data_IF_568667170299
#
_entry.id   IF_568667170299
#
_cell.length_a   1.000
_cell.length_b   1.000
_cell.length_c   1.000
_cell.angle_alpha   90.00
_cell.angle_beta   90.00
_cell.angle_gamma   90.00
#
_symmetry.space_group_name_H-M   'P 1'
#
loop_
_entity.id
_entity.type
_entity.pdbx_description
1 polymer ?
#
# COMPACT_ATOMS: atom_id res chain seq x y z
N UNK A 1 -26.44 24.32 -25.65
CA UNK A 1 -25.22 24.51 -24.91
C UNK A 1 -24.86 23.13 -25.93
N UNK A 2 -24.09 22.57 -26.32
CA UNK A 2 -23.57 21.57 -26.26
C UNK A 2 -22.82 21.03 -25.47
N UNK A 3 -22.70 19.26 -25.87
CA UNK A 3 -21.60 18.81 -24.79
C UNK A 3 -20.33 19.23 -24.54
N UNK A 4 -19.79 19.61 -25.55
CA UNK A 4 -18.49 20.37 -25.41
C UNK A 4 -17.86 21.73 -25.25
N UNK A 5 -18.77 22.25 -25.56
CA UNK A 5 -18.64 23.78 -25.35
C UNK A 5 -19.34 23.24 -23.36
N UNK A 6 -20.33 22.81 -22.76
CA UNK A 6 -20.57 22.40 -21.39
C UNK A 6 -18.87 21.86 -20.42
N UNK A 7 -18.52 21.07 -21.20
CA UNK A 7 -17.28 20.61 -20.91
C UNK A 7 -16.00 21.60 -20.60
N UNK A 8 -15.92 22.28 -21.91
CA UNK A 8 -15.48 23.47 -21.84
C UNK A 8 -15.44 25.10 -20.61
N UNK A 9 -16.73 24.74 -20.24
CA UNK A 9 -17.54 25.94 -18.84
C UNK A 9 -16.93 24.99 -18.04
N UNK A 10 -16.72 24.04 -17.43
CA UNK A 10 -16.18 23.19 -16.58
C UNK A 10 -15.13 22.99 -16.35
N UNK A 11 -14.11 23.42 -17.39
CA UNK A 11 -12.71 23.17 -16.95
C UNK A 11 -12.68 25.10 -16.75
N UNK A 12 -13.28 25.55 -17.18
CA UNK A 12 -12.65 26.90 -17.23
C UNK A 12 -13.47 27.67 -15.47
N UNK A 13 -14.29 27.00 -15.06
CA UNK A 13 -14.77 27.49 -13.51
C UNK A 13 -13.73 26.42 -12.73
N UNK A 14 -13.45 25.35 -13.13
CA UNK A 14 -12.56 24.98 -11.80
C UNK A 14 -11.46 24.83 -12.11
N UNK A 15 -10.76 25.82 -12.62
CA UNK A 15 -9.11 26.14 -13.07
C UNK A 15 -9.58 27.47 -11.65
N UNK A 16 -10.35 28.35 -11.53
CA UNK A 16 -10.52 29.18 -10.58
C UNK A 16 -10.61 28.41 -9.26
N UNK A 17 -10.34 27.15 -8.80
CA UNK A 17 -11.06 26.99 -7.31
C UNK A 17 -9.57 25.03 -7.47
N UNK A 18 -8.06 26.18 -6.79
CA UNK A 18 -6.67 25.50 -6.84
C UNK A 18 -7.40 23.94 -5.77
N UNK A 19 -8.23 24.37 -4.92
CA UNK A 19 -8.42 23.40 -4.05
C UNK A 19 -8.94 22.13 -4.54
N UNK A 20 -9.57 22.19 -6.00
CA UNK A 20 -10.33 20.75 -6.35
C UNK A 20 -9.51 20.04 -7.32
N UNK A 21 -7.92 20.27 -7.39
CA UNK A 21 -7.33 19.47 -8.07
C UNK A 21 -5.72 20.38 -7.65
N UNK A 22 -5.33 20.97 -6.54
CA UNK A 22 -4.18 20.66 -6.16
C UNK A 22 -3.96 19.43 -5.00
N UNK A 23 -3.16 18.85 -4.76
CA UNK A 23 -3.06 17.89 -3.35
C UNK A 23 -2.84 18.70 -2.24
N UNK A 24 -2.29 19.82 -2.21
CA UNK A 24 -2.05 20.29 -0.97
C UNK A 24 -3.35 21.16 -0.31
N UNK A 25 -4.10 21.87 -1.45
CA UNK A 25 -5.24 22.62 -1.31
C UNK A 25 -6.02 21.73 -0.16
N UNK A 26 -6.27 20.40 -1.28
CA UNK A 26 -7.19 19.27 -0.61
C UNK A 26 -7.14 18.67 0.62
N UNK A 27 -5.80 18.52 1.17
CA UNK A 27 -5.22 18.38 1.89
C UNK A 27 -5.73 19.13 3.13
N UNK A 28 -5.59 20.39 3.22
CA UNK A 28 -5.75 21.61 4.33
C UNK A 28 -7.35 22.01 4.03
N UNK A 29 -7.86 21.79 3.38
CA UNK A 29 -9.56 21.98 2.97
C UNK A 29 -10.25 21.01 3.85
N UNK A 30 -11.06 21.64 4.40
CA UNK A 30 -12.63 21.12 5.18
C UNK A 30 -13.17 20.41 4.28
N UNK A 31 -14.25 19.36 4.37
CA UNK A 31 -14.64 18.94 3.61
C UNK A 31 -15.93 19.35 3.34
N UNK A 32 -16.51 20.43 4.15
CA UNK A 32 -17.48 21.25 3.44
C UNK A 32 -17.00 22.39 2.62
N UNK A 33 -16.08 22.97 2.46
CA UNK A 33 -15.55 24.19 1.45
C UNK A 33 -15.17 23.27 -0.09
N UNK A 34 -14.77 21.83 0.49
CA UNK A 34 -14.87 21.45 -1.00
C UNK A 34 -16.06 20.78 -1.45
N UNK A 35 -17.34 21.01 -0.57
CA UNK A 35 -18.35 20.79 -1.04
C UNK A 35 -18.97 22.13 -2.00
N UNK A 36 -18.57 22.79 -0.82
CA UNK A 36 -19.00 24.59 -2.05
C UNK A 36 -18.20 24.78 -2.52
N UNK A 37 -17.04 24.72 -2.77
CA UNK A 37 -16.59 25.01 -4.14
C UNK A 37 -17.25 23.83 -5.28
N UNK A 38 -17.46 23.06 -5.11
CA UNK A 38 -18.25 21.95 -6.16
C UNK A 38 -19.70 22.67 -6.64
N UNK A 39 -20.34 23.53 -5.54
CA UNK A 39 -21.54 23.81 -6.00
C UNK A 39 -21.57 25.24 -6.68
N UNK A 40 -20.17 26.09 -6.32
CA UNK A 40 -19.98 27.11 -6.85
C UNK A 40 -19.42 27.05 -8.38
N UNK A 41 -18.70 25.84 -8.33
CA UNK A 41 -18.77 25.46 -9.94
C UNK A 41 -19.77 24.95 -10.47
N UNK A 42 -20.41 24.16 -10.18
CA UNK A 42 -21.61 24.12 -10.78
C UNK A 42 -22.77 25.22 -11.24
N UNK A 43 -22.76 26.05 -9.98
CA UNK A 43 -23.28 27.15 -10.29
C UNK A 43 -22.86 28.56 -11.07
N UNK A 44 -21.75 28.54 -11.53
CA UNK A 44 -20.66 29.44 -12.65
C UNK A 44 -20.88 29.01 -13.88
N UNK A 45 -21.13 27.08 -13.69
CA UNK A 45 -21.66 26.60 -15.73
C UNK A 45 -23.00 26.82 -15.84
N UNK A 46 -23.50 26.48 -14.79
CA UNK A 46 -25.35 27.47 -14.57
C UNK A 46 -25.57 26.23 -15.35
N UNK A 47 -27.17 26.57 -16.33
CA UNK A 47 -28.11 24.90 -16.61
C UNK A 47 -28.49 23.80 -16.51
N UNK A 48 -28.55 24.53 -14.49
CA UNK A 48 -29.04 23.15 -13.77
C UNK A 48 -28.44 21.63 -13.52
N UNK A 49 -27.31 21.79 -14.18
CA UNK A 49 -25.98 20.70 -13.84
C UNK A 49 -25.87 21.38 -12.14
N UNK A 50 -25.55 20.07 -11.70
CA UNK A 50 -24.92 20.10 -10.22
C UNK A 50 -23.85 19.68 -9.43
N UNK A 51 -23.40 19.79 -8.92
CA UNK A 51 -21.92 19.63 -8.27
C UNK A 51 -21.37 18.32 -8.35
N UNK A 52 -22.21 17.62 -8.37
CA UNK A 52 -22.15 15.43 -8.89
C UNK A 52 -21.84 15.55 -10.53
N UNK A 53 -22.44 16.12 -11.34
CA UNK A 53 -21.76 16.32 -12.61
C UNK A 53 -20.46 16.79 -12.95
N UNK A 54 -20.53 17.96 -12.68
CA UNK A 54 -19.40 18.63 -12.58
C UNK A 54 -18.03 17.83 -11.92
N UNK A 55 -18.49 17.07 -10.97
CA UNK A 55 -16.81 16.52 -10.56
C UNK A 55 -16.78 15.04 -11.01
N UNK A 56 -18.22 14.57 -11.92
CA UNK A 56 -17.89 13.12 -12.58
C UNK A 56 -17.13 13.50 -14.06
N UNK A 57 -17.78 14.63 -14.53
CA UNK A 57 -16.73 15.23 -15.67
C UNK A 57 -15.73 15.18 -15.27
N UNK A 58 -15.39 16.33 -14.27
CA UNK A 58 -13.76 16.86 -14.43
C UNK A 58 -12.73 15.10 -14.25
N UNK A 59 -13.26 14.47 -13.43
CA UNK A 59 -12.52 13.01 -13.27
C UNK A 59 -12.25 12.56 -14.52
N UNK A 60 -13.08 12.60 -15.21
CA UNK A 60 -12.96 11.82 -16.85
C UNK A 60 -11.93 12.43 -17.68
N UNK A 61 -12.18 14.05 -17.59
CA UNK A 61 -11.19 15.00 -18.09
C UNK A 61 -9.78 14.62 -17.59
N UNK A 62 -9.55 14.67 -16.19
CA UNK A 62 -8.17 14.93 -15.92
C UNK A 62 -7.95 13.55 -16.52
N UNK A 63 -8.67 11.98 -15.68
CA UNK A 63 -8.02 10.90 -16.03
C UNK A 63 -7.72 11.02 -17.64
N UNK A 64 -8.19 11.47 -18.52
CA UNK A 64 -7.83 11.49 -20.19
C UNK A 64 -6.83 12.18 -20.31
N UNK A 65 -6.78 13.49 -19.82
CA UNK A 65 -5.24 14.30 -20.24
C UNK A 65 -4.32 13.86 -19.26
N UNK A 66 -3.97 13.26 -17.67
CA UNK A 66 -3.16 12.36 -17.65
C UNK A 66 -2.68 11.59 -18.42
N UNK A 67 -3.21 10.63 -18.98
CA UNK A 67 -3.19 9.57 -20.33
C UNK A 67 -2.21 9.72 -21.35
N UNK A 68 -3.21 11.22 -22.03
CA UNK A 68 -2.51 12.22 -23.24
C UNK A 68 -1.22 12.61 -22.92
N UNK A 69 -0.88 12.77 -21.49
CA UNK A 69 0.43 13.52 -21.15
C UNK A 69 1.10 12.30 -21.27
N UNK A 70 1.07 10.99 -20.89
CA UNK A 70 1.77 9.70 -20.48
C UNK A 70 1.90 9.09 -22.01
N UNK A 71 0.86 9.12 -22.87
CA UNK A 71 0.72 7.74 -24.36
C UNK A 71 0.98 8.87 -25.76
N UNK A 72 0.48 10.15 -25.41
CA UNK A 72 0.18 11.28 -26.73
C UNK A 72 -0.94 11.05 -27.26
N UNK A 73 -1.30 9.41 -26.75
CA UNK A 73 -3.35 9.72 -27.36
C UNK A 73 -3.97 10.46 -26.74
N UNK A 74 -4.48 11.34 -27.43
CA UNK A 74 -5.90 11.97 -27.29
C UNK A 74 -7.18 11.09 -27.68
N UNK A 75 -7.56 11.12 -26.58
CA UNK A 75 -9.36 10.49 -26.48
C UNK A 75 -10.47 11.64 -26.21
N UNK A 76 -9.61 12.78 -25.87
CA UNK A 76 -10.99 13.85 -26.10
C UNK A 76 -10.97 14.64 -27.43
N UNK A 77 -11.81 14.79 -28.29
CA UNK A 77 -11.70 15.21 -29.33
C UNK A 77 -12.39 16.70 -29.39
N UNK A 78 -12.62 17.27 -28.41
CA UNK A 78 -12.77 18.60 -28.00
C UNK A 78 -11.74 19.68 -28.37
N UNK A 79 -11.66 20.75 -29.12
CA UNK A 79 -10.47 21.57 -29.87
C UNK A 79 -10.02 22.32 -28.80
N UNK A 80 -8.75 22.28 -28.74
CA UNK A 80 -8.08 23.50 -27.12
C UNK A 80 -8.22 23.02 -25.82
N UNK A 81 -9.20 21.51 -25.49
CA UNK A 81 -8.92 21.23 -24.16
C UNK A 81 -7.59 20.80 -23.78
N UNK A 82 -6.66 20.65 -24.51
CA UNK A 82 -5.52 20.35 -23.50
C UNK A 82 -4.90 21.35 -22.91
N UNK A 83 -4.89 22.39 -23.86
CA UNK A 83 -4.13 23.91 -23.66
C UNK A 83 -4.88 24.49 -22.60
N UNK A 84 -5.98 24.64 -22.21
CA UNK A 84 -7.02 24.56 -21.38
C UNK A 84 -6.43 24.01 -19.81
N UNK A 85 -6.28 22.61 -20.07
CA UNK A 85 -5.53 22.00 -19.08
C UNK A 85 -4.31 22.32 -18.68
N UNK A 86 -3.42 23.11 -19.13
CA UNK A 86 -2.09 23.47 -18.93
C UNK A 86 -1.63 23.49 -17.63
N UNK A 87 -2.71 24.39 -17.10
CA UNK A 87 -2.52 24.75 -15.68
C UNK A 87 -2.08 23.12 -14.89
N UNK A 88 -2.82 22.25 -14.94
CA UNK A 88 -2.61 21.16 -14.27
C UNK A 88 -0.90 19.71 -14.37
N UNK A 89 -0.49 20.58 -15.93
CA UNK A 89 0.72 20.08 -16.54
C UNK A 89 1.69 19.47 -15.22
N UNK A 90 2.16 21.02 -14.63
CA UNK A 90 3.06 21.25 -13.48
C UNK A 90 2.81 19.39 -12.42
N UNK A 91 1.33 19.75 -11.73
CA UNK A 91 1.16 18.76 -10.66
C UNK A 91 1.07 17.36 -11.71
N UNK A 92 0.87 17.31 -12.43
CA UNK A 92 0.61 15.90 -12.94
C UNK A 92 2.00 15.53 -13.34
N UNK A 93 2.91 16.31 -13.75
CA UNK A 93 4.17 16.03 -13.73
C UNK A 93 5.30 15.56 -12.53
N UNK A 94 4.79 16.47 -11.69
CA UNK A 94 5.48 16.34 -10.00
C UNK A 94 5.13 14.98 -9.88
N UNK A 95 3.90 14.37 -9.90
CA UNK A 95 3.47 13.52 -9.33
C UNK A 95 3.93 11.87 -10.10
N UNK A 96 3.85 12.24 -11.62
CA UNK A 96 4.70 11.27 -12.45
C UNK A 96 6.13 11.27 -11.70
N UNK A 97 6.86 11.94 -11.44
CA UNK A 97 8.38 12.33 -10.87
C UNK A 97 8.26 11.08 -9.71
N UNK A 98 7.38 12.19 -8.77
CA UNK A 98 7.17 10.73 -7.71
C UNK A 98 7.10 9.16 -7.66
N UNK A 99 5.82 9.46 -8.64
CA UNK A 99 5.23 7.71 -8.91
C UNK A 99 6.35 6.72 -9.61
N UNK A 100 7.38 7.40 -10.37
CA UNK A 100 8.53 6.89 -10.96
C UNK A 100 9.66 6.59 -10.34
N UNK A 101 9.98 7.78 -9.13
CA UNK A 101 11.15 7.20 -7.88
C UNK A 101 10.28 6.18 -7.13
N UNK A 102 9.30 6.42 -6.74
CA UNK A 102 8.81 5.10 -5.88
C UNK A 102 9.03 3.54 -6.60
N UNK A 103 8.40 3.81 -8.29
CA UNK A 103 8.27 2.29 -8.72
C UNK A 103 10.14 1.94 -8.53
N UNK A 104 11.08 2.93 -8.58
CA UNK A 104 12.45 2.63 -8.90
C UNK A 104 12.96 2.11 -7.38
N UNK A 105 12.36 2.47 -6.56
CA UNK A 105 12.62 2.34 -5.03
C UNK A 105 12.55 0.81 -4.85
N UNK A 106 11.30 0.54 -5.43
CA UNK A 106 10.44 -0.67 -5.24
C UNK A 106 11.13 -1.90 -6.17
N UNK A 107 11.99 -1.42 -6.67
CA UNK A 107 12.52 -2.36 -7.68
C UNK A 107 13.44 -3.05 -7.21
N UNK A 108 13.47 -4.65 -7.07
CA UNK A 108 14.44 -5.33 -6.70
C UNK A 108 15.99 -5.34 -6.88
N UNK A 109 16.26 -4.93 -7.85
CA UNK A 109 17.42 -4.74 -8.85
C UNK A 109 18.16 -3.19 -8.01
N UNK A 110 17.64 -2.27 -7.74
CA UNK A 110 17.57 -1.15 -7.18
C UNK A 110 17.79 -1.25 -5.27
N UNK A 111 16.86 -2.35 -5.08
CA UNK A 111 17.00 -3.01 -3.42
C UNK A 111 18.55 -3.97 -3.28
N UNK A 112 18.93 -4.51 -4.32
CA UNK A 112 20.35 -5.17 -4.77
C UNK A 112 21.37 -4.02 -4.34
N UNK A 113 21.44 -3.07 -5.35
CA UNK A 113 22.16 -2.32 -5.18
C UNK A 113 22.56 -1.57 -3.75
N UNK A 114 21.33 -1.23 -3.83
CA UNK A 114 21.13 -0.42 -2.15
C UNK A 114 22.07 -1.35 -0.87
N UNK A 115 21.65 -2.47 -0.81
CA UNK A 115 21.92 -3.71 0.15
C UNK A 115 23.20 -3.23 0.11
N UNK A 116 23.91 -3.76 -1.16
CA UNK A 116 25.34 -4.24 -1.76
C UNK A 116 26.24 -3.11 -0.50
N UNK A 117 25.86 -1.64 -0.84
CA UNK A 117 26.53 -0.28 -0.98
C UNK A 117 26.18 -0.31 0.56
N UNK A 118 25.45 -0.47 0.84
CA UNK A 118 25.05 -0.28 2.68
C UNK A 118 26.01 -1.29 3.56
N UNK A 119 26.03 -2.21 3.09
CA UNK A 119 27.08 -3.23 3.53
C UNK A 119 28.50 -2.72 3.73
N UNK A 120 29.13 -1.72 2.51
CA UNK A 120 30.18 -1.43 2.53
C UNK A 120 30.72 -0.43 3.83
N UNK A 121 29.63 -0.01 4.39
CA UNK A 121 29.30 1.19 5.60
C UNK A 121 28.81 0.15 6.96
N UNK A 122 29.83 -0.31 7.62
CA UNK A 122 29.23 -0.92 9.20
C UNK A 122 28.01 -0.61 10.10
N UNK A 123 29.06 1.14 10.01
CA UNK A 123 28.25 1.86 10.97
C UNK A 123 27.05 2.15 10.95
N UNK A 124 26.49 2.04 9.67
CA UNK A 124 24.93 2.11 9.08
C UNK A 124 24.16 0.91 9.98
N UNK A 125 24.59 -0.44 9.89
CA UNK A 125 23.55 -1.06 10.31
C UNK A 125 24.45 -1.71 11.56
N UNK A 126 25.67 -1.78 12.23
CA UNK A 126 25.92 -2.11 13.19
C UNK A 126 25.56 -1.25 14.56
N UNK A 127 26.13 -1.54 15.92
CA UNK A 127 25.76 -0.70 16.87
C UNK A 127 26.56 -0.26 17.35
N UNK A 128 27.35 0.55 16.11
CA UNK A 128 28.49 1.05 17.14
C UNK A 128 27.86 2.61 17.27
N UNK A 129 28.83 3.26 18.55
CA UNK A 129 28.34 5.06 18.67
C UNK A 129 29.13 5.61 17.16
N UNK A 130 28.22 6.22 16.76
CA UNK A 130 28.60 7.22 15.91
C UNK A 130 28.00 8.40 15.57
N UNK A 131 28.64 9.34 15.07
CA UNK A 131 28.25 10.74 14.56
C UNK A 131 27.16 11.14 13.84
N UNK A 132 26.45 11.80 13.91
CA UNK A 132 25.09 12.16 13.04
C UNK A 132 25.74 12.68 11.90
N UNK A 133 26.92 13.16 11.78
CA UNK A 133 27.66 13.80 10.54
C UNK A 133 28.14 12.88 9.63
N UNK A 134 28.66 11.51 10.39
CA UNK A 134 29.13 10.32 9.90
C UNK A 134 28.15 10.06 8.95
N UNK A 135 26.98 9.69 9.40
CA UNK A 135 25.55 8.83 9.18
C UNK A 135 24.72 9.60 7.52
N UNK A 136 25.13 11.33 7.95
CA UNK A 136 24.28 12.28 6.83
C UNK A 136 25.77 11.72 5.48
N UNK A 137 26.93 12.27 5.92
CA UNK A 137 28.12 11.83 4.65
C UNK A 137 27.90 10.66 3.83
N UNK A 138 27.78 9.01 5.04
CA UNK A 138 27.58 8.20 4.04
C UNK A 138 26.55 7.95 3.58
N UNK A 139 25.31 8.33 3.72
CA UNK A 139 23.90 8.15 3.20
C UNK A 139 24.13 9.39 1.98
N UNK A 140 24.51 10.19 1.59
CA UNK A 140 24.73 11.09 0.75
C UNK A 140 25.93 10.54 0.19
N UNK A 141 26.93 9.90 0.12
CA UNK A 141 27.78 8.80 -0.91
C UNK A 141 26.65 7.85 -1.73
N UNK A 142 25.84 7.45 -0.93
CA UNK A 142 25.10 6.15 -1.07
C UNK A 142 24.07 6.67 -2.50
N UNK A 143 23.74 8.19 -2.00
CA UNK A 143 22.43 8.79 -2.76
C UNK A 143 23.40 9.35 -3.88
N UNK A 144 24.60 9.93 -3.81
CA UNK A 144 25.50 10.19 -5.23
C UNK A 144 25.64 9.12 -6.01
N UNK A 145 25.85 8.18 -5.72
CA UNK A 145 26.11 6.73 -6.53
C UNK A 145 24.79 6.15 -7.22
N UNK A 146 23.53 6.20 -6.35
CA UNK A 146 22.43 5.69 -6.58
C UNK A 146 21.56 6.33 -7.52
N UNK A 147 21.83 7.45 -8.04
CA UNK A 147 21.01 8.88 -8.10
C UNK A 147 21.53 8.56 -9.63
N UNK A 148 21.59 7.90 -10.55
CA UNK A 148 21.98 7.93 -12.16
C UNK A 148 21.04 8.36 -13.23
N UNK A 149 19.36 8.31 -12.28
CA UNK A 149 18.92 8.56 -13.50
C UNK A 149 17.37 9.58 -12.65
N UNK A 150 17.17 9.66 -11.29
CA UNK A 150 16.43 10.19 -10.75
C UNK A 150 16.51 10.47 -9.09
N UNK A 151 15.99 12.03 -9.18
CA UNK A 151 16.76 12.59 -7.72
C UNK A 151 16.23 11.97 -6.69
N UNK A 152 16.88 11.02 -5.71
CA UNK A 152 16.69 10.33 -5.21
C UNK A 152 17.66 11.02 -4.01
N UNK A 153 17.35 11.18 -2.94
CA UNK A 153 18.17 11.81 -1.98
C UNK A 153 18.21 11.13 -0.96
N UNK A 154 19.37 11.39 0.38
CA UNK A 154 20.08 10.63 0.89
C UNK A 154 18.71 9.92 2.27
N UNK A 155 17.54 10.78 2.34
CA UNK A 155 16.59 10.46 3.05
C UNK A 155 15.53 9.49 2.77
N UNK A 156 15.39 9.69 1.07
CA UNK A 156 14.67 8.11 0.23
C UNK A 156 15.64 6.65 0.67
N UNK A 157 16.93 6.93 0.63
CA UNK A 157 17.71 5.88 0.96
C UNK A 157 17.91 5.59 2.50
N UNK A 158 17.58 6.10 3.08
CA UNK A 158 17.68 5.95 5.00
C UNK A 158 16.40 5.15 5.00
N UNK A 159 15.19 5.85 4.43
CA UNK A 159 13.63 5.39 4.68
C UNK A 159 13.64 4.17 4.11
N UNK A 160 14.12 4.00 2.81
CA UNK A 160 14.52 2.60 1.97
C UNK A 160 14.95 1.73 2.90
N UNK A 161 16.13 1.46 3.03
CA UNK A 161 16.99 1.14 4.37
C UNK A 161 16.04 0.31 5.49
N UNK A 162 15.54 1.14 6.15
CA UNK A 162 14.74 1.11 7.12
C UNK A 162 13.56 0.31 7.18
N UNK A 163 12.72 0.34 5.73
CA UNK A 163 11.71 -0.11 5.18
C UNK A 163 12.46 -2.20 4.98
N UNK A 164 13.15 -2.09 4.07
CA UNK A 164 13.99 -3.25 3.89
C UNK A 164 14.28 -3.90 5.34
N UNK A 165 15.12 -3.54 6.20
CA UNK A 165 15.53 -4.18 7.13
C UNK A 165 14.12 -4.95 8.57
N UNK A 166 13.17 -3.81 8.03
CA UNK A 166 12.06 -4.24 8.88
C UNK A 166 11.72 -5.23 8.68
N UNK A 167 11.65 -5.79 6.86
CA UNK A 167 10.81 -6.62 6.23
C UNK A 167 11.97 -7.83 6.78
N UNK A 168 13.03 -7.95 6.70
CA UNK A 168 13.80 -8.79 7.03
C UNK A 168 14.26 -9.57 8.32
N UNK A 169 13.62 -8.01 8.88
CA UNK A 169 13.46 -8.70 10.48
C UNK A 169 12.55 -9.52 10.89
N UNK A 170 10.92 -9.24 9.95
CA UNK A 170 9.78 -9.72 10.32
C UNK A 170 9.51 -11.24 9.44
N UNK A 171 10.40 -11.54 8.35
CA UNK A 171 11.05 -12.73 7.25
C UNK A 171 11.93 -13.66 8.11
N UNK A 172 12.56 -12.84 9.59
CA UNK A 172 13.24 -13.95 10.14
C UNK A 172 12.24 -14.71 10.92
N UNK A 173 11.60 -13.98 11.66
CA UNK A 173 10.33 -14.38 12.87
C UNK A 173 9.74 -15.53 12.00
N UNK A 174 9.31 -15.51 11.07
CA UNK A 174 7.51 -16.16 10.49
C UNK A 174 8.54 -17.16 9.45
N UNK A 175 9.77 -18.23 10.11
CA UNK A 175 10.35 -19.25 9.12
C UNK A 175 11.15 -18.85 8.05
N UNK A 176 12.11 -19.20 7.86
CA UNK A 176 13.12 -18.45 6.84
C UNK A 176 12.61 -19.66 5.57
N UNK A 177 11.99 -19.75 4.85
CA UNK A 177 12.63 -20.46 3.64
C UNK A 177 13.29 -19.89 2.38
N UNK A 178 14.49 -19.66 2.55
CA UNK A 178 15.85 -19.10 1.43
C UNK A 178 15.46 -19.43 0.20
N UNK A 179 15.46 -18.13 -0.59
CA UNK A 179 15.25 -18.01 -2.57
C UNK A 179 15.98 -17.14 -2.59
N UNK A 180 17.03 -17.71 -3.81
CA UNK A 180 18.07 -16.42 -4.47
C UNK A 180 17.21 -15.83 -5.16
N UNK A 181 16.16 -15.31 -5.56
CA UNK A 181 15.44 -14.34 -6.14
C UNK A 181 15.23 -13.08 -5.11
N UNK A 182 15.46 -13.61 -3.83
CA UNK A 182 14.35 -12.66 -3.06
C UNK A 182 15.82 -11.71 -2.46
N UNK A 183 15.41 -10.60 -1.99
CA UNK A 183 16.09 -9.34 -1.46
C UNK A 183 16.52 -9.82 -0.22
N UNK A 184 15.97 -11.01 0.67
CA UNK A 184 16.32 -11.26 1.76
C UNK A 184 17.78 -12.32 1.97
N UNK A 185 17.72 -13.16 1.06
CA UNK A 185 19.34 -13.86 0.71
C UNK A 185 20.63 -12.63 0.22
N UNK A 186 20.53 -11.35 0.11
CA UNK A 186 21.23 -10.15 0.40
C UNK A 186 21.62 -9.50 1.46
N UNK A 187 20.66 -9.85 2.71
CA UNK A 187 20.76 -9.36 3.95
C UNK A 187 21.71 -9.85 5.04
N UNK A 188 21.89 -11.08 4.69
CA UNK A 188 22.20 -12.27 5.67
C UNK A 188 23.55 -11.64 6.42
N UNK A 189 24.12 -10.54 6.05
CA UNK A 189 25.27 -9.71 6.49
C UNK A 189 24.69 -9.41 7.87
N UNK A 190 23.58 -8.60 8.11
CA UNK A 190 22.87 -8.51 9.16
C UNK A 190 22.64 -9.04 10.99
N UNK A 191 22.52 -10.47 10.17
CA UNK A 191 22.89 -11.79 11.30
C UNK A 191 23.58 -11.18 12.71
N UNK A 192 24.57 -11.63 12.45
CA UNK A 192 25.69 -10.97 13.25
C UNK A 192 25.63 -9.44 14.39
N UNK A 193 24.59 -8.84 13.60
CA UNK A 193 24.34 -7.51 14.61
C UNK A 193 22.94 -7.12 14.81
N UNK A 194 21.89 -8.02 14.09
CA UNK A 194 20.58 -8.11 15.13
C UNK A 194 20.35 -8.68 16.53
N UNK A 195 20.45 -7.77 17.35
CA UNK A 195 19.78 -8.09 18.49
C UNK A 195 18.23 -8.61 18.50
N UNK A 196 18.21 -9.82 18.02
CA UNK A 196 17.02 -10.90 18.37
C UNK A 196 17.45 -11.55 19.42
N UNK A 197 16.68 -11.65 20.61
CA UNK A 197 16.57 -13.13 21.39
C UNK A 197 15.70 -13.96 20.13
N UNK A 198 16.63 -14.46 19.23
CA UNK A 198 16.03 -15.61 18.91
C UNK A 198 15.72 -16.85 19.14
N UNK A 199 14.64 -16.60 19.88
CA UNK A 199 13.65 -18.31 20.37
C UNK A 199 14.16 -19.29 19.92
N UNK A 200 14.42 -19.57 20.40
CA UNK A 200 15.88 -21.35 20.04
C UNK A 200 13.88 -22.24 20.34
N UNK A 201 13.38 -21.87 18.85
CA UNK A 201 12.14 -22.62 18.81
C UNK A 201 10.72 -21.78 19.54
N UNK A 202 10.43 -21.34 18.44
CA UNK A 202 8.55 -21.59 18.64
C UNK A 202 8.84 -22.55 18.07
N UNK A 203 8.67 -23.68 19.28
CA UNK A 203 7.67 -24.36 19.18
C UNK A 203 5.88 -23.96 18.92
N UNK A 204 5.39 -24.09 17.99
CA UNK A 204 4.21 -22.92 18.15
C UNK A 204 3.69 -23.65 19.55
N UNK A 205 3.21 -22.50 20.49
CA UNK A 205 2.51 -23.36 22.04
C UNK A 205 1.75 -24.36 21.03
N UNK A 206 1.66 -25.64 21.17
CA UNK A 206 1.14 -26.63 21.79
C UNK A 206 0.82 -25.98 23.29
N UNK A 207 -0.68 -25.24 23.57
CA UNK A 207 -1.28 -25.45 24.44
C UNK A 207 -0.81 -26.89 24.88
N UNK A 208 -0.21 -26.80 25.79
CA UNK A 208 -0.16 -27.62 26.85
C UNK A 208 -1.52 -27.74 27.80
N UNK A 209 -2.46 -27.89 27.26
CA UNK A 209 -4.24 -28.31 27.48
C UNK A 209 -3.51 -28.91 28.99
N UNK A 210 -3.03 -28.69 29.87
CA UNK A 210 -3.26 -29.19 31.33
C UNK A 210 -4.25 -27.77 32.04
N UNK A 211 -5.24 -28.13 32.21
CA UNK A 211 -5.94 -27.33 33.36
C UNK A 211 -7.11 -26.13 32.32
N UNK A 212 -7.92 -27.29 31.51
CA UNK A 212 -9.34 -26.75 31.64
C UNK A 212 -10.59 -27.84 31.83
N UNK A 213 -11.46 -27.51 32.17
CA UNK A 213 -12.60 -28.91 32.60
C UNK A 213 -12.82 -29.89 31.80
N UNK A 214 -12.57 -31.07 31.65
CA UNK A 214 -13.27 -32.17 30.98
C UNK A 214 -14.56 -31.74 31.06
N UNK A 215 -15.06 -31.54 30.23
CA UNK A 215 -16.68 -31.71 30.01
C UNK A 215 -17.08 -32.27 28.90
N UNK A 216 -17.67 -33.44 29.13
CA UNK A 216 -18.08 -34.36 28.33
C UNK A 216 -18.51 -34.21 26.65
N UNK A 217 -17.70 -34.67 25.86
CA UNK A 217 -17.68 -34.67 24.66
C UNK A 217 -19.08 -34.55 24.05
N UNK A 218 -20.43 -35.37 24.89
CA UNK A 218 -21.61 -35.57 24.69
C UNK A 218 -22.57 -33.99 24.88
N UNK A 219 -22.06 -32.94 25.21
CA UNK A 219 -22.42 -31.81 25.65
C UNK A 219 -23.00 -30.92 24.04
N UNK A 220 -21.76 -30.48 23.53
CA UNK A 220 -21.54 -29.88 22.44
C UNK A 220 -22.14 -29.62 21.36
N UNK A 221 -23.28 -30.62 20.82
CA UNK A 221 -23.02 -30.53 19.35
C UNK A 221 -24.31 -29.86 19.18
N UNK A 222 -25.71 -30.11 20.58
CA UNK A 222 -26.86 -29.74 20.49
C UNK A 222 -27.02 -28.22 20.10
N UNK A 223 -26.34 -27.92 19.87
CA UNK A 223 -26.61 -25.67 19.77
C UNK A 223 -26.47 -26.02 18.02
N UNK A 224 -26.42 -26.40 17.23
CA UNK A 224 -26.92 -26.71 15.71
C UNK A 224 -27.19 -27.53 14.73
N UNK A 225 -28.52 -28.39 15.84
CA UNK A 225 -28.75 -29.22 14.73
C UNK A 225 -29.82 -28.90 13.90
N UNK A 226 -30.18 -27.72 14.04
CA UNK A 226 -31.12 -27.05 13.15
C UNK A 226 -30.74 -26.90 11.47
N UNK A 227 -29.18 -26.83 11.54
CA UNK A 227 -28.38 -26.98 10.52
C UNK A 227 -28.69 -28.38 9.25
N UNK A 228 -29.69 -29.46 9.86
CA UNK A 228 -29.89 -30.33 8.64
C UNK A 228 -28.62 -31.56 8.29
N UNK A 229 -27.85 -31.03 9.24
CA UNK A 229 -26.74 -32.12 8.84
C UNK A 229 -26.89 -33.33 8.88
N UNK A 230 -25.98 -34.19 8.63
CA UNK A 230 -25.82 -35.59 8.27
C UNK A 230 -25.08 -35.84 9.97
N UNK A 231 -25.60 -36.27 11.46
CA UNK A 231 -24.49 -36.64 12.22
C UNK A 231 -23.83 -37.83 11.88
N UNK A 232 -24.08 -38.75 10.32
CA UNK A 232 -22.78 -39.78 10.54
C UNK A 232 -21.77 -38.93 9.74
N UNK A 233 -21.70 -38.00 8.92
CA UNK A 233 -20.78 -37.05 8.09
C UNK A 233 -19.42 -36.64 9.04
N UNK A 234 -18.49 -37.56 9.12
CA UNK A 234 -17.62 -37.09 9.98
C UNK A 234 -16.63 -35.73 9.55
N UNK A 235 -17.08 -35.50 8.42
CA UNK A 235 -16.53 -34.08 7.68
C UNK A 235 -17.23 -32.72 8.23
N UNK A 236 -19.05 -33.27 8.23
CA UNK A 236 -19.37 -31.83 9.00
C UNK A 236 -19.42 -31.74 10.87
N UNK A 237 -18.90 -32.88 10.83
CA UNK A 237 -18.87 -32.99 12.38
C UNK A 237 -17.14 -32.77 12.86
N UNK A 238 -16.24 -32.72 12.36
CA UNK A 238 -15.35 -31.76 12.23
C UNK A 238 -15.28 -30.50 12.24
N UNK A 239 -16.17 -29.62 10.83
CA UNK A 239 -16.26 -28.74 10.64
C UNK A 239 -17.24 -27.80 11.74
N UNK A 240 -18.38 -28.00 12.60
CA UNK A 240 -18.71 -27.82 13.60
C UNK A 240 -17.98 -28.06 14.69
N UNK A 241 -16.95 -28.49 15.02
CA UNK A 241 -15.83 -28.27 16.40
C UNK A 241 -15.09 -27.90 15.73
N UNK A 242 -14.57 -26.78 14.86
CA UNK A 242 -13.76 -25.97 14.57
C UNK A 242 -14.40 -24.43 14.75
N UNK A 243 -15.64 -24.13 14.92
CA UNK A 243 -16.63 -23.01 14.98
C UNK A 243 -16.39 -22.32 16.89
N UNK A 244 -16.30 -23.24 17.96
CA UNK A 244 -16.19 -22.52 18.46
C UNK A 244 -14.36 -21.62 18.90
N UNK A 245 -13.31 -22.23 17.98
CA UNK A 245 -12.49 -21.61 18.02
C UNK A 245 -12.29 -20.63 17.31
N UNK A 246 -12.93 -20.20 15.98
CA UNK A 246 -13.17 -19.65 15.26
C UNK A 246 -13.93 -18.38 15.75
N UNK A 247 -14.98 -18.35 16.61
CA UNK A 247 -15.56 -17.65 17.78
C UNK A 247 -14.57 -16.58 18.52
N UNK A 248 -13.59 -17.57 18.79
CA UNK A 248 -12.45 -16.83 20.23
C UNK A 248 -11.66 -15.92 19.16
N UNK A 249 -11.60 -16.23 17.74
CA UNK A 249 -10.04 -15.25 16.92
C UNK A 249 -11.07 -14.06 16.76
N UNK A 250 -10.02 -13.06 16.85
CA UNK A 250 -9.71 -11.77 15.95
C UNK A 250 -10.59 -11.91 14.83
N UNK A 251 -10.93 -10.37 14.49
CA UNK A 251 -11.37 -10.14 13.14
C UNK A 251 -10.45 -10.27 11.92
N UNK A 252 -9.20 -10.18 12.33
CA UNK A 252 -7.90 -10.19 11.66
C UNK A 252 -7.69 -11.76 11.45
N UNK A 253 -7.25 -12.83 12.77
CA UNK A 253 -7.18 -13.99 12.76
C UNK A 253 -8.29 -14.80 11.91
N UNK A 254 -9.29 -14.75 12.14
CA UNK A 254 -10.72 -14.90 12.02
C UNK A 254 -10.56 -15.02 9.89
N UNK A 255 -10.29 -13.89 9.23
CA UNK A 255 -9.87 -13.55 8.38
C UNK A 255 -8.36 -14.30 7.40
N UNK A 256 -7.33 -14.44 7.95
CA UNK A 256 -6.09 -14.89 7.71
C UNK A 256 -6.54 -16.77 7.77
N UNK A 257 -7.28 -16.94 8.58
CA UNK A 257 -7.87 -18.68 8.37
C UNK A 257 -8.72 -18.81 7.40
N UNK A 258 -9.55 -17.79 7.13
CA UNK A 258 -10.62 -18.18 5.89
C UNK A 258 -9.51 -18.40 4.80
N UNK A 259 -8.79 -17.68 4.30
CA UNK A 259 -8.00 -17.01 2.60
C UNK A 259 -7.33 -18.33 3.19
N UNK A 260 -6.57 -18.74 4.36
CA UNK A 260 -5.78 -20.20 3.94
C UNK A 260 -6.49 -21.49 3.97
N UNK A 261 -7.47 -21.60 4.24
CA UNK A 261 -8.96 -22.33 4.08
C UNK A 261 -9.43 -22.84 2.86
N UNK A 262 -9.01 -21.58 2.19
CA UNK A 262 -9.52 -21.48 0.94
C UNK A 262 -8.35 -21.69 -0.18
N UNK A 263 -7.52 -21.18 -0.07
CA UNK A 263 -5.96 -21.26 -0.63
C UNK A 263 -5.93 -23.14 -0.81
N UNK A 264 -6.01 -23.06 0.25
CA UNK A 264 -5.46 -25.22 0.11
C UNK A 264 -6.61 -25.86 -0.26
N UNK A 265 -7.72 -25.19 -0.06
CA UNK A 265 -8.60 -25.94 -1.29
C UNK A 265 -8.75 -25.97 -2.59
N UNK A 266 -7.94 -24.68 -3.34
CA UNK A 266 -7.64 -24.88 -4.42
C UNK A 266 -6.56 -25.85 -5.04
N UNK A 267 -5.98 -26.11 -4.42
CA UNK A 267 -5.24 -27.55 -4.78
C UNK A 267 -5.96 -28.87 -4.71
N UNK A 268 -6.90 -28.76 -5.30
CA UNK A 268 -6.91 -30.61 -5.99
C UNK A 268 -7.96 -30.56 -7.60
#
# INVERSE_FOLDING_TARGET
MDKDELTLAVVDAIEKYPLLYSGVAHFNARRAEHMQAWNEVAAAVGQGVNATYCKQRWNIIRRNHTKYLRTGRNTIKIPGIHERLSFLNSWIKSNQDKEAKRSQLRSLAFNIDLVKLVEQHPWLYNDQPRSKAEDEEAWEKIASIMSDEVSVTSEDMRTQWLSLRRIYVQFMQDSPQDSPQRIESYMHFLIPHLKFPIKPNFVPKSVECSDLPTESKSARVEGYDHLGYDPGDQDAAFLLSILPHLKAMTGHQRRQFKVRAVTLSDFS
#
